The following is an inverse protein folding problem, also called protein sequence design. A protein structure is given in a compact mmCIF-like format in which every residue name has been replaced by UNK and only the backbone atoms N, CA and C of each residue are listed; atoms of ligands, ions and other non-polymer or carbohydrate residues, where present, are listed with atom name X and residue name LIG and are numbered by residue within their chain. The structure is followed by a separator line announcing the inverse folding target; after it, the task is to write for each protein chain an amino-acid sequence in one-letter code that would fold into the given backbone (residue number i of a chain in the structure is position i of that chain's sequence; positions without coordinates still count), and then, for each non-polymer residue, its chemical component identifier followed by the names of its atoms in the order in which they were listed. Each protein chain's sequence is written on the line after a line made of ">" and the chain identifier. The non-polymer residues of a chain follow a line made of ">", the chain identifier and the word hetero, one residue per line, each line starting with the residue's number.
data_IF_958373713697
#
_entry.id   IF_958373713697
#
_cell.length_a   1.000
_cell.length_b   1.000
_cell.length_c   1.000
_cell.angle_alpha   90.00
_cell.angle_beta   90.00
_cell.angle_gamma   90.00
#
_symmetry.space_group_name_H-M   'P 1'
#
loop_
_entity.id
_entity.type
_entity.pdbx_description
1 polymer ?
#
# COMPACT_ATOMS: atom_id res chain seq x y z
N UNK A 1 -8.39 -8.75 -23.23
CA UNK A 1 -8.80 -9.27 -21.99
C UNK A 1 -7.77 -8.52 -21.07
N UNK A 2 -8.32 -7.76 -20.34
CA UNK A 2 -7.14 -6.37 -19.40
C UNK A 2 -7.83 -7.67 -17.94
N UNK A 3 -6.49 -8.11 -17.53
CA UNK A 3 -5.78 -8.21 -16.43
C UNK A 3 -6.43 -7.52 -15.42
N UNK A 4 -7.43 -6.97 -14.68
CA UNK A 4 -7.48 -6.17 -13.53
C UNK A 4 -6.41 -6.54 -12.31
N UNK A 5 -4.93 -5.94 -12.49
CA UNK A 5 -4.65 -6.44 -10.79
C UNK A 5 -5.15 -6.66 -9.93
N UNK A 6 -5.02 -7.89 -9.52
CA UNK A 6 -5.50 -8.53 -8.46
C UNK A 6 -5.13 -7.35 -7.01
N UNK A 7 -4.34 -6.93 -6.98
CA UNK A 7 -3.26 -6.12 -6.21
C UNK A 7 -3.14 -4.38 -6.25
N UNK A 8 -3.55 -3.97 -5.59
CA UNK A 8 -3.45 -2.56 -5.29
C UNK A 8 -2.46 -2.19 -4.20
N UNK A 9 -1.37 -0.82 -3.93
CA UNK A 9 -0.60 -0.45 -2.91
C UNK A 9 -1.23 0.90 -2.56
N UNK A 10 -1.51 1.00 -1.23
CA UNK A 10 -1.81 2.28 -0.56
C UNK A 10 -1.09 2.70 0.47
N UNK A 11 -0.30 3.83 0.01
CA UNK A 11 0.69 4.87 0.54
C UNK A 11 0.11 5.94 1.49
N UNK A 12 1.06 6.05 2.69
CA UNK A 12 0.51 7.21 3.19
C UNK A 12 1.55 8.43 2.39
N UNK A 13 1.02 9.68 2.57
CA UNK A 13 1.70 10.86 1.88
C UNK A 13 2.17 11.59 2.87
N UNK A 14 1.57 11.47 4.64
CA UNK A 14 2.07 12.21 5.90
C UNK A 14 2.04 11.08 6.59
N UNK A 15 2.97 11.52 7.83
CA UNK A 15 2.99 10.66 8.92
C UNK A 15 2.21 10.08 9.63
N UNK A 16 1.53 8.98 10.30
CA UNK A 16 0.45 8.59 11.12
C UNK A 16 0.58 9.36 12.62
N UNK A 17 2.20 9.36 12.92
CA UNK A 17 2.41 10.42 14.07
C UNK A 17 3.75 10.93 14.09
N UNK A 18 3.86 11.62 14.82
CA UNK A 18 5.21 12.83 14.94
C UNK A 18 6.65 11.92 15.02
N UNK A 19 6.63 10.45 15.06
CA UNK A 19 7.97 10.09 15.25
C UNK A 19 7.86 8.77 13.40
N UNK A 20 6.79 8.89 12.79
CA UNK A 20 6.06 7.60 12.19
C UNK A 20 7.26 7.59 10.91
N UNK A 21 7.78 6.34 10.18
CA UNK A 21 8.07 5.91 9.36
C UNK A 21 6.91 6.07 8.17
N UNK A 22 7.63 5.60 6.85
CA UNK A 22 6.94 5.50 5.85
C UNK A 22 6.19 4.37 5.96
N UNK A 23 4.90 4.61 5.63
CA UNK A 23 3.57 3.45 6.02
C UNK A 23 2.92 3.08 4.87
N UNK A 24 2.76 1.47 4.64
CA UNK A 24 1.92 1.58 3.34
C UNK A 24 1.28 0.34 3.59
N UNK A 25 0.22 -0.14 2.73
CA UNK A 25 -0.31 -1.37 2.65
C UNK A 25 -1.08 -1.82 1.01
N UNK A 26 -0.54 -3.54 1.58
CA UNK A 26 -0.73 -3.88 -0.26
C UNK A 26 -1.77 -4.51 -0.18
N UNK A 27 -3.16 -4.47 -0.59
CA UNK A 27 -4.11 -5.53 -0.93
C UNK A 27 -4.55 -6.14 -2.22
N UNK A 28 -4.85 -7.25 -2.29
CA UNK A 28 -5.45 -8.56 -2.84
C UNK A 28 -7.25 -8.27 -2.98
N UNK A 29 -7.66 -7.81 -3.71
CA UNK A 29 -8.86 -7.98 -4.18
C UNK A 29 -9.10 -9.98 -4.08
N UNK A 30 -10.63 -9.71 -3.29
CA UNK A 30 -11.31 -10.85 -2.56
C UNK A 30 -12.64 -10.99 -3.35
N UNK A 31 -13.00 -11.70 -4.25
CA UNK A 31 -13.90 -11.29 -5.09
C UNK A 31 -15.35 -11.54 -4.04
N UNK A 32 -16.60 -10.62 -3.88
CA UNK A 32 -17.55 -11.22 -4.19
C UNK A 32 -18.80 -9.82 -3.56
N UNK A 33 -19.86 -9.36 -4.43
CA UNK A 33 -20.94 -8.61 -4.78
C UNK A 33 -21.41 -8.58 -3.53
N UNK A 34 -21.54 -7.50 -3.45
CA UNK A 34 -22.48 -6.76 -2.66
C UNK A 34 -22.71 -4.91 -3.10
N UNK A 35 -24.05 -5.43 -3.84
CA UNK A 35 -24.60 -4.05 -4.21
C UNK A 35 -23.64 -2.69 -4.96
N UNK A 36 -22.86 -3.37 -5.20
CA UNK A 36 -22.04 -2.24 -6.00
C UNK A 36 -21.36 -1.14 -5.55
N UNK A 37 -20.67 -1.02 -4.31
CA UNK A 37 -20.65 -0.24 -3.55
C UNK A 37 -19.22 -0.28 -2.58
N UNK A 38 -18.96 -1.87 -2.46
CA UNK A 38 -17.91 -1.94 -0.77
C UNK A 38 -17.37 -3.13 -1.85
N UNK A 39 -16.17 -2.73 -1.77
CA UNK A 39 -15.34 -4.27 -2.63
C UNK A 39 -14.29 -4.77 -1.14
N UNK A 40 -14.07 -5.85 -0.99
CA UNK A 40 -13.55 -6.83 -0.30
C UNK A 40 -12.35 -6.72 -0.58
N UNK A 41 -11.00 -6.45 0.42
CA UNK A 41 -9.87 -6.79 0.03
C UNK A 41 -9.22 -7.68 1.43
N UNK A 42 -8.24 -8.60 1.12
CA UNK A 42 -7.74 -9.17 1.80
C UNK A 42 -6.39 -7.92 1.86
N UNK A 43 -5.55 -7.94 3.32
CA UNK A 43 -4.22 -7.34 3.44
C UNK A 43 -3.09 -8.52 3.11
N UNK A 44 -2.46 -8.22 2.73
CA UNK A 44 -1.32 -9.39 1.99
C UNK A 44 -0.02 -8.78 2.41
N UNK A 45 0.39 -7.81 2.60
CA UNK A 45 1.31 -6.66 3.43
C UNK A 45 0.88 -5.81 3.94
N UNK A 46 1.75 -5.51 5.24
CA UNK A 46 1.34 -4.25 6.17
C UNK A 46 3.07 -3.72 6.64
N UNK A 47 3.23 -2.67 6.38
CA UNK A 47 4.32 -2.02 6.84
C UNK A 47 3.60 -0.54 7.57
N UNK A 48 4.00 -0.59 8.84
CA UNK A 48 3.66 0.43 9.61
C UNK A 48 4.59 0.18 10.99
N UNK A 49 4.39 1.11 11.69
CA UNK A 49 4.53 1.42 13.21
C UNK A 49 3.77 1.01 14.22
N UNK A 50 3.61 -0.49 14.60
CA UNK A 50 2.97 -0.82 15.57
C UNK A 50 3.07 -0.22 16.68
N UNK A 51 1.90 0.07 17.56
CA UNK A 51 1.85 0.69 18.74
C UNK A 51 1.84 -0.47 19.56
N UNK A 52 1.83 -0.83 21.03
CA UNK A 52 1.87 -2.06 21.70
C UNK A 52 0.31 -2.68 21.62
N UNK A 53 -0.99 -2.09 21.77
CA UNK A 53 -2.45 -2.50 21.22
C UNK A 53 -2.25 -2.61 19.85
N UNK A 54 -1.94 -2.48 18.80
CA UNK A 54 -1.45 -2.66 17.39
C UNK A 54 -1.30 -3.68 17.08
N UNK A 55 -1.93 -4.23 15.97
CA UNK A 55 -1.67 -5.57 15.03
C UNK A 55 -1.23 -5.59 13.69
N UNK A 56 -0.13 -6.50 13.73
CA UNK A 56 -0.17 -6.53 12.17
C UNK A 56 -1.54 -7.01 11.27
N UNK A 57 -1.85 -6.16 10.36
CA UNK A 57 -3.10 -6.38 9.36
C UNK A 57 -2.83 -7.50 8.27
N UNK A 58 -1.79 -7.95 8.05
CA UNK A 58 -1.23 -9.04 6.96
C UNK A 58 -2.65 -9.77 7.66
N UNK A 59 -3.28 -10.38 6.37
CA UNK A 59 -4.45 -11.50 6.66
C UNK A 59 -5.47 -11.17 6.90
N UNK A 60 -6.30 -9.67 7.00
CA UNK A 60 -7.11 -9.44 7.21
C UNK A 60 -7.75 -8.83 5.98
N UNK A 61 -9.02 -8.76 6.61
CA UNK A 61 -9.96 -8.78 5.26
C UNK A 61 -10.85 -7.18 5.91
N UNK A 62 -10.45 -6.42 4.82
CA UNK A 62 -10.97 -5.35 4.84
C UNK A 62 -12.50 -4.79 3.48
N UNK A 63 -12.92 -3.92 3.98
CA UNK A 63 -13.96 -3.03 2.91
C UNK A 63 -13.36 -2.16 2.83
N UNK A 64 -13.20 -1.97 1.14
CA UNK A 64 -13.19 -0.29 0.51
C UNK A 64 -13.83 0.68 -0.28
N UNK A 65 -14.51 1.10 0.00
CA UNK A 65 -15.45 2.05 -0.91
C UNK A 65 -14.86 2.70 -2.21
N UNK A 66 -13.70 3.54 -1.41
CA UNK A 66 -12.88 4.60 -2.74
C UNK A 66 -11.18 4.20 -2.66
N UNK A 67 -11.10 4.38 -3.82
CA UNK A 67 -9.40 4.63 -4.47
C UNK A 67 -8.98 5.51 -5.11
N UNK A 68 -9.13 6.66 -4.80
CA UNK A 68 -9.23 7.63 -4.98
C UNK A 68 -7.69 8.69 -4.02
N UNK A 69 -6.90 9.12 -5.07
CA UNK A 69 -5.53 9.88 -4.22
C UNK A 69 -6.24 11.06 -3.38
N UNK A 70 -5.38 11.07 -2.28
CA UNK A 70 -6.29 12.05 -1.43
C UNK A 70 -4.80 13.10 -0.79
N UNK A 71 -5.19 14.19 -0.06
CA UNK A 71 -4.05 14.45 0.71
C UNK A 71 -3.15 14.16 1.39
N UNK A 72 -3.53 13.03 2.38
CA UNK A 72 -3.01 11.80 3.11
C UNK A 72 -2.55 10.62 2.62
N UNK A 73 -3.16 9.74 1.48
CA UNK A 73 -3.07 8.76 0.88
C UNK A 73 -2.76 8.68 -0.78
N UNK A 74 -2.09 7.56 -0.98
CA UNK A 74 -2.08 7.47 -2.52
C UNK A 74 -2.09 6.09 -2.99
N UNK A 75 -2.87 5.72 -4.26
CA UNK A 75 -3.05 4.43 -4.76
C UNK A 75 -2.18 4.23 -5.91
N UNK A 76 -1.59 2.72 -5.90
CA UNK A 76 -1.00 2.34 -6.63
C UNK A 76 -1.45 0.74 -7.21
N UNK A 77 -1.77 1.14 -8.86
CA UNK A 77 -2.33 -0.48 -9.51
C UNK A 77 -0.91 -1.59 -9.89
N UNK A 78 -0.89 -2.74 -8.53
CA UNK A 78 0.10 -3.72 -8.50
C UNK A 78 0.30 -4.61 -9.79
N UNK A 79 1.10 -4.44 -10.43
CA UNK A 79 1.04 -5.52 -11.95
C UNK A 79 1.30 -7.06 -11.30
N UNK A 80 0.34 -7.71 -11.08
CA UNK A 80 0.31 -9.26 -10.94
C UNK A 80 2.05 -10.32 -10.78
N UNK A 81 2.02 -9.55 -11.98
CA UNK A 81 3.32 -10.67 -12.29
C UNK A 81 4.55 -10.61 -11.99
N UNK A 82 4.99 -9.44 -11.17
CA UNK A 82 6.62 -9.14 -10.91
C UNK A 82 6.18 -8.79 -9.06
N UNK A 83 5.07 -8.99 -8.77
CA UNK A 83 5.06 -8.37 -7.44
C UNK A 83 4.92 -9.38 -6.25
N UNK A 84 6.34 -9.82 -5.33
CA UNK A 84 6.33 -10.91 -4.45
C UNK A 84 6.16 -10.18 -3.09
N UNK A 85 5.50 -11.08 -2.84
CA UNK A 85 4.65 -10.26 -1.08
C UNK A 85 5.93 -10.14 -0.17
N UNK A 86 6.11 -9.38 0.29
CA UNK A 86 7.41 -8.83 1.51
C UNK A 86 8.31 -7.97 0.37
N UNK A 87 8.77 -7.85 -0.53
CA UNK A 87 9.75 -7.35 -1.22
C UNK A 87 9.37 -5.66 -1.03
N UNK A 88 8.20 -5.14 -0.95
CA UNK A 88 7.96 -4.30 -0.71
C UNK A 88 8.66 -3.79 0.97
N UNK A 89 7.93 -4.29 1.55
CA UNK A 89 8.55 -4.09 3.28
C UNK A 89 10.01 -4.06 3.34
N UNK A 90 10.50 -5.02 2.58
CA UNK A 90 12.37 -5.14 2.42
C UNK A 90 12.84 -3.82 1.76
N UNK A 91 11.75 -3.20 0.90
CA UNK A 91 12.59 -1.97 0.05
C UNK A 91 12.24 -0.74 0.94
N UNK A 92 11.30 -0.50 1.50
CA UNK A 92 10.75 -0.14 3.07
C UNK A 92 11.36 0.41 4.07
N UNK A 93 11.99 -1.03 4.41
CA UNK A 93 12.98 -0.83 5.33
C UNK A 93 14.13 -0.43 5.75
N UNK A 94 14.79 -0.37 4.05
CA UNK A 94 16.08 0.53 3.34
C UNK A 94 16.14 1.64 3.64
N UNK A 95 14.79 2.20 2.90
CA UNK A 95 14.45 3.57 2.68
C UNK A 95 14.24 4.89 3.89
N UNK A 96 13.49 3.10 5.32
CA UNK A 96 13.15 3.94 6.83
C UNK A 96 15.15 3.91 7.18
N UNK A 97 15.70 3.05 6.92
CA UNK A 97 17.37 2.90 8.00
C UNK A 97 17.93 4.05 7.25
N UNK A 98 17.98 4.29 5.68
CA UNK A 98 18.70 4.95 5.44
C UNK A 98 18.16 6.55 4.85
N UNK A 99 17.06 6.88 5.37
CA UNK A 99 16.68 8.03 5.26
C UNK A 99 15.91 8.88 6.58
N UNK A 100 15.97 9.40 7.63
CA UNK A 100 15.25 9.93 8.47
C UNK A 100 13.87 10.80 8.19
N UNK A 101 13.85 11.43 7.36
CA UNK A 101 12.98 12.05 7.01
C UNK A 101 11.62 11.43 6.32
N UNK A 102 10.56 11.61 6.41
CA UNK A 102 9.23 11.08 6.06
C UNK A 102 8.73 11.41 5.06
N UNK A 103 9.14 12.47 4.26
CA UNK A 103 9.24 13.17 2.93
C UNK A 103 9.64 12.33 1.97
N UNK A 104 11.11 12.51 2.38
CA UNK A 104 12.44 11.88 1.47
C UNK A 104 11.74 10.25 1.14
N UNK A 105 11.72 9.31 2.61
CA UNK A 105 11.24 8.18 2.28
C UNK A 105 9.94 7.59 1.39
N UNK A 106 9.37 8.67 1.64
CA UNK A 106 8.05 8.84 0.62
C UNK A 106 8.29 8.72 -0.66
N UNK A 107 8.74 9.81 -1.24
CA UNK A 107 9.29 10.29 -2.62
C UNK A 107 10.27 9.29 -3.19
N UNK A 108 11.38 8.71 -2.19
CA UNK A 108 12.22 7.07 -2.84
C UNK A 108 11.13 6.04 -2.48
N UNK A 109 10.69 6.04 -1.78
CA UNK A 109 9.60 4.92 -2.19
C UNK A 109 8.59 4.62 -3.15
N UNK A 110 8.06 6.12 -3.54
CA UNK A 110 7.00 6.28 -5.07
C UNK A 110 8.02 6.37 -6.11
N UNK A 111 9.16 6.49 -5.75
CA UNK A 111 10.28 6.47 -7.47
C UNK A 111 10.50 4.55 -7.53
N UNK A 112 10.77 4.10 -6.29
CA UNK A 112 11.17 2.55 -6.31
C UNK A 112 9.86 1.83 -6.59
N UNK A 113 8.51 2.45 -6.77
CA UNK A 113 7.15 1.92 -7.19
C UNK A 113 6.71 1.94 -8.73
N UNK A 114 7.27 3.43 -8.85
CA UNK A 114 7.75 3.56 -10.87
C UNK A 114 8.57 2.72 -11.61
N UNK A 115 9.57 2.41 -10.75
CA UNK A 115 10.76 1.60 -11.83
C UNK A 115 10.62 -0.19 -11.28
N UNK A 116 9.52 -0.21 -10.55
CA UNK A 116 8.98 -1.81 -10.52
C UNK A 116 7.71 -1.89 -11.51
N UNK A 117 7.62 -0.87 -12.33
CA UNK A 117 6.63 -1.18 -13.41
C UNK A 117 5.08 -0.41 -12.55
N UNK A 118 4.34 -0.39 -11.61
CA UNK A 118 3.29 0.08 -10.82
C UNK A 118 2.84 1.29 -11.20
N UNK A 119 1.94 1.59 -11.92
CA UNK A 119 1.72 2.85 -11.93
C UNK A 119 0.23 3.28 -10.87
N UNK A 120 -0.22 4.76 -11.12
CA UNK A 120 -0.92 5.30 -10.45
C UNK A 120 -2.28 4.49 -10.53
N UNK A 121 -3.27 4.43 -9.58
CA UNK A 121 -4.55 3.64 -10.15
C UNK A 121 -5.03 4.11 -10.56
N UNK A 122 -6.05 3.71 -11.74
CA UNK A 122 -6.79 4.27 -12.61
C UNK A 122 -7.79 5.28 -11.92
N UNK A 123 -8.04 6.56 -12.36
CA UNK A 123 -9.12 7.24 -11.33
C UNK A 123 -10.79 6.89 -12.44
#
# INVERSE_FOLDING_TARGET
>A
MFRLSNFFLKVRKLPYREDGHLTFVVYKHEDNELLGLTYRHKVVEHFERLSFYERNKAGSITDIICIQDTEYERYFSVNNNDYVVGSLSEAAKEIVDSQPDYRQQFTTFVELIHRMGMSKYPQ
#
